data_IF_787202243248
#
_entry.id   IF_787202243248
#
_cell.length_a   1.000
_cell.length_b   1.000
_cell.length_c   1.000
_cell.angle_alpha   90.00
_cell.angle_beta   90.00
_cell.angle_gamma   90.00
#
_symmetry.space_group_name_H-M   'P 1'
#
loop_
_entity.id
_entity.type
_entity.pdbx_description
1 polymer ?
#
# COMPACT_ATOMS: atom_id res chain seq x y z
N UNK A 1 52.33 10.26 17.00
CA UNK A 1 51.32 10.87 16.44
C UNK A 1 50.28 9.87 15.26
N UNK A 2 49.27 9.00 16.13
CA UNK A 2 48.73 8.76 15.27
C UNK A 2 47.18 9.36 16.27
N UNK A 3 46.20 9.76 15.44
CA UNK A 3 44.61 10.00 15.32
C UNK A 3 44.27 10.30 15.02
N UNK A 4 43.68 9.58 13.79
CA UNK A 4 42.36 10.14 12.60
C UNK A 4 41.50 8.98 11.96
N UNK A 5 41.45 7.90 13.15
CA UNK A 5 40.63 6.82 12.44
C UNK A 5 39.26 6.21 13.57
N UNK A 6 38.76 7.47 14.39
CA UNK A 6 37.66 7.26 15.10
C UNK A 6 36.68 7.68 14.78
N UNK A 7 36.08 8.51 13.54
CA UNK A 7 34.93 9.48 13.89
C UNK A 7 33.83 9.75 12.47
N UNK A 8 33.42 8.73 12.25
CA UNK A 8 32.03 8.45 11.49
C UNK A 8 31.13 6.72 11.55
N UNK A 9 31.26 6.78 12.63
CA UNK A 9 29.85 5.86 13.57
C UNK A 9 29.81 7.01 15.06
N UNK A 10 28.41 6.96 15.17
CA UNK A 10 27.84 7.52 16.49
C UNK A 10 27.30 8.70 15.80
N UNK A 11 26.22 8.85 15.30
CA UNK A 11 25.36 10.34 15.36
C UNK A 11 24.20 9.94 15.00
N UNK A 12 23.43 8.43 15.51
CA UNK A 12 22.46 7.86 15.43
C UNK A 12 21.87 7.37 16.75
N UNK A 13 22.58 7.40 18.05
CA UNK A 13 22.23 7.65 19.11
C UNK A 13 22.35 8.63 20.08
N UNK A 14 21.25 8.85 20.78
CA UNK A 14 21.68 9.09 22.67
C UNK A 14 21.65 10.78 22.44
N UNK A 15 20.14 11.73 22.28
CA UNK A 15 19.53 12.27 23.32
C UNK A 15 17.92 12.52 22.61
N UNK A 16 17.80 11.48 23.57
CA UNK A 16 15.80 12.03 23.51
C UNK A 16 15.65 12.48 24.41
N UNK A 17 15.17 13.97 24.00
CA UNK A 17 14.33 15.11 25.10
C UNK A 17 14.32 16.34 23.80
N UNK A 18 13.24 16.14 22.97
CA UNK A 18 12.51 17.35 22.48
C UNK A 18 12.11 17.19 21.18
N UNK A 19 11.03 16.54 21.20
CA UNK A 19 9.47 17.00 19.96
C UNK A 19 10.18 17.83 18.78
N UNK A 20 10.27 16.54 18.05
CA UNK A 20 9.92 16.56 16.68
C UNK A 20 9.75 15.13 15.75
N UNK A 21 8.99 14.11 15.19
CA UNK A 21 8.85 13.21 14.91
C UNK A 21 9.29 13.71 13.65
N UNK A 22 11.05 13.21 13.40
CA UNK A 22 11.67 13.39 11.84
C UNK A 22 11.35 11.71 11.63
N UNK A 23 10.60 11.29 10.82
CA UNK A 23 10.25 10.32 10.61
C UNK A 23 11.77 9.94 9.23
N UNK A 24 12.62 8.61 10.17
CA UNK A 24 13.92 8.31 9.77
C UNK A 24 13.65 7.59 8.59
N UNK A 25 12.91 8.85 7.32
CA UNK A 25 13.34 8.32 5.93
C UNK A 25 14.54 7.45 5.38
N UNK A 26 14.67 6.08 5.35
CA UNK A 26 15.95 5.56 4.79
C UNK A 26 16.11 6.04 3.04
N UNK A 27 17.50 6.71 2.41
CA UNK A 27 17.29 7.53 1.81
C UNK A 27 16.98 6.81 0.44
N UNK A 28 16.48 5.44 0.05
CA UNK A 28 15.82 4.26 -0.95
C UNK A 28 14.33 4.75 -1.13
N UNK A 29 14.08 4.79 0.35
CA UNK A 29 12.65 4.84 0.82
C UNK A 29 11.86 6.19 0.08
N UNK A 30 12.97 7.31 0.28
CA UNK A 30 12.49 8.45 -0.01
C UNK A 30 12.46 8.58 -1.71
N UNK A 31 13.26 8.14 -2.35
CA UNK A 31 13.78 7.76 -3.90
C UNK A 31 12.82 6.83 -4.25
N UNK A 32 12.01 6.13 -3.83
CA UNK A 32 10.80 5.68 -4.08
C UNK A 32 9.55 6.38 -4.38
N UNK A 33 9.38 7.04 -3.55
CA UNK A 33 7.95 7.73 -3.11
C UNK A 33 8.04 8.92 -4.31
N UNK A 34 9.54 9.43 -4.60
CA UNK A 34 9.48 10.82 -5.09
C UNK A 34 9.11 10.55 -6.70
N UNK A 35 9.75 9.46 -7.08
CA UNK A 35 9.47 8.56 -7.96
C UNK A 35 7.85 8.20 -8.56
N UNK A 36 6.74 7.96 -7.34
CA UNK A 36 6.00 7.62 -7.66
C UNK A 36 4.93 8.78 -7.61
N UNK A 37 5.32 9.74 -7.07
CA UNK A 37 4.76 11.44 -7.69
C UNK A 37 5.47 11.78 -8.57
N UNK A 38 6.69 11.70 -8.90
CA UNK A 38 7.09 12.32 -10.57
C UNK A 38 6.47 12.15 -11.76
N UNK A 39 6.35 10.63 -11.48
CA UNK A 39 5.50 9.67 -13.09
C UNK A 39 4.40 9.38 -12.84
N UNK A 40 3.22 8.98 -11.61
CA UNK A 40 2.16 8.84 -11.20
C UNK A 40 1.22 9.99 -10.55
N UNK A 41 2.07 10.43 -10.05
CA UNK A 41 1.13 11.89 -9.19
C UNK A 41 1.02 11.45 -7.70
N UNK A 42 1.55 10.27 -7.54
CA UNK A 42 1.11 9.44 -6.03
C UNK A 42 1.79 9.94 -5.31
N UNK A 43 1.25 10.13 -3.98
CA UNK A 43 1.64 10.24 -2.83
C UNK A 43 1.05 9.11 -1.86
N UNK A 44 1.89 8.01 -0.75
CA UNK A 44 1.96 7.13 0.33
C UNK A 44 0.75 8.02 1.53
N UNK A 45 -0.33 7.54 1.58
CA UNK A 45 -1.24 7.59 3.06
C UNK A 45 -0.75 6.63 3.72
N UNK A 46 0.54 7.21 4.69
CA UNK A 46 0.81 6.91 6.00
C UNK A 46 0.40 5.92 7.07
N UNK A 47 0.12 4.63 7.14
CA UNK A 47 -0.52 3.88 7.86
C UNK A 47 -1.58 3.21 7.97
N UNK A 48 -2.49 4.13 6.74
CA UNK A 48 -4.18 3.85 6.62
C UNK A 48 -4.28 2.31 6.35
N UNK A 49 -3.78 1.42 6.15
CA UNK A 49 -3.71 -0.18 6.03
C UNK A 49 -3.43 -0.90 6.95
N UNK A 50 -2.89 -0.74 7.98
CA UNK A 50 -2.29 -1.07 9.26
C UNK A 50 -4.15 -1.41 10.62
N UNK A 51 -4.56 -0.42 10.28
CA UNK A 51 -5.81 -0.02 10.61
C UNK A 51 -7.21 -0.26 9.70
N UNK A 52 -7.19 -1.14 9.34
CA UNK A 52 -8.58 -1.59 8.49
C UNK A 52 -9.99 -1.93 9.20
N UNK A 53 -10.68 -2.21 9.01
CA UNK A 53 -12.03 -3.09 9.52
C UNK A 53 -11.76 -4.47 9.38
N UNK A 54 -10.82 -4.89 9.19
CA UNK A 54 -10.52 -6.47 9.26
C UNK A 54 -10.89 -7.00 10.75
N UNK A 55 -11.49 -8.20 10.97
CA UNK A 55 -11.84 -8.94 11.79
C UNK A 55 -12.05 -10.61 12.06
N UNK A 56 -11.38 -11.33 12.83
CA UNK A 56 -11.93 -12.92 12.64
C UNK A 56 -13.71 -12.70 12.61
N UNK A 57 -14.26 -11.84 12.43
CA UNK A 57 -16.32 -12.21 12.44
C UNK A 57 -16.11 -12.29 10.67
N UNK A 58 -17.11 -13.46 10.74
CA UNK A 58 -17.52 -13.71 9.40
C UNK A 58 -18.39 -12.89 8.63
N UNK A 59 -18.18 -12.80 7.50
CA UNK A 59 -18.88 -11.65 6.32
C UNK A 59 -20.49 -12.75 6.16
N UNK A 60 -21.17 -11.69 6.47
CA UNK A 60 -22.84 -12.10 6.53
C UNK A 60 -23.56 -11.57 5.20
N UNK A 61 -22.77 -10.48 4.63
CA UNK A 61 -23.46 -10.12 3.32
C UNK A 61 -22.36 -10.11 2.26
N UNK A 62 -22.13 -10.33 1.30
CA UNK A 62 -21.58 -10.00 0.15
C UNK A 62 -20.56 -8.16 -0.12
N UNK A 63 -21.83 -7.18 -0.11
CA UNK A 63 -21.57 -6.47 -0.19
C UNK A 63 -20.50 -5.50 1.05
N UNK A 64 -20.58 -6.10 2.20
CA UNK A 64 -19.62 -6.03 3.37
C UNK A 64 -17.96 -5.86 3.29
N UNK A 65 -17.71 -7.02 1.70
CA UNK A 65 -16.49 -6.77 0.99
C UNK A 65 -15.88 -5.69 0.02
N UNK A 66 -16.95 -5.12 -0.43
CA UNK A 66 -16.59 -3.95 -0.83
C UNK A 66 -16.15 -2.87 -0.34
N UNK A 67 -14.80 -1.93 -0.86
CA UNK A 67 -13.57 -1.53 -0.46
C UNK A 67 -13.16 -0.51 -1.91
N UNK A 68 -13.23 1.00 -1.43
CA UNK A 68 -13.08 1.85 -2.41
C UNK A 68 -11.64 2.18 -1.86
N UNK A 69 -12.06 2.33 -0.83
CA UNK A 69 -10.75 2.70 -0.05
C UNK A 69 -10.68 4.35 0.36
N UNK A 70 -12.17 4.51 0.19
CA UNK A 70 -12.17 6.54 0.75
C UNK A 70 -12.48 6.49 2.40
N UNK A 71 -12.52 5.36 2.90
CA UNK A 71 -12.46 4.82 4.17
C UNK A 71 -11.50 3.92 4.74
N UNK A 72 -10.48 3.03 4.96
CA UNK A 72 -9.71 2.05 4.87
C UNK A 72 -10.19 1.19 6.38
N UNK A 73 -10.53 1.59 7.30
CA UNK A 73 -10.85 1.41 8.50
C UNK A 73 -12.36 0.82 8.55
N UNK A 74 -13.36 1.00 7.53
CA UNK A 74 -14.61 0.23 6.82
C UNK A 74 -14.19 -1.44 6.23
N UNK A 75 -13.04 -1.65 5.58
CA UNK A 75 -12.96 -2.03 4.62
C UNK A 75 -12.44 -3.29 5.50
N UNK A 76 -13.06 -4.14 5.25
CA UNK A 76 -12.94 -5.58 6.00
C UNK A 76 -11.55 -6.35 5.32
N UNK A 77 -10.60 -6.40 4.67
CA UNK A 77 -9.64 -6.66 4.26
C UNK A 77 -8.35 -6.04 5.05
N UNK A 78 -6.97 -6.75 5.09
CA UNK A 78 -5.85 -6.35 5.42
C UNK A 78 -4.66 -7.09 4.74
N UNK A 79 -3.51 -6.63 4.68
CA UNK A 79 -2.04 -7.06 4.44
C UNK A 79 -2.46 -8.29 4.82
N UNK A 80 -1.63 -9.76 4.42
CA UNK A 80 -0.93 -10.70 4.81
C UNK A 80 0.21 -9.78 5.69
N UNK A 81 0.34 -9.89 7.19
CA UNK A 81 0.83 -9.96 8.09
C UNK A 81 2.37 -11.41 8.51
N UNK A 82 2.10 -12.39 7.63
CA UNK A 82 2.82 -13.61 7.74
C UNK A 82 4.25 -13.39 6.90
N UNK A 83 4.91 -12.60 7.41
CA UNK A 83 6.04 -12.82 7.73
C UNK A 83 7.34 -13.57 6.75
N UNK A 84 7.57 -13.67 5.62
CA UNK A 84 8.28 -14.29 4.58
C UNK A 84 9.02 -13.35 4.31
N UNK A 85 10.20 -13.45 3.89
CA UNK A 85 11.24 -12.54 3.20
C UNK A 85 10.66 -12.03 1.92
N UNK A 86 9.78 -12.74 1.61
CA UNK A 86 9.53 -12.49 -0.44
C UNK A 86 8.32 -12.51 -0.14
N UNK A 87 7.87 -11.45 0.99
CA UNK A 87 6.15 -11.06 1.01
C UNK A 87 6.25 -9.49 0.70
N UNK A 88 5.85 -8.59 -0.03
CA UNK A 88 5.46 -6.90 -0.16
C UNK A 88 4.56 -6.64 0.56
N UNK A 89 4.14 -6.17 1.22
CA UNK A 89 3.53 -5.18 1.53
C UNK A 89 2.30 -4.45 0.35
N UNK A 90 0.95 -4.29 0.91
CA UNK A 90 0.63 -3.55 0.01
C UNK A 90 0.66 -1.71 1.00
N UNK A 91 0.48 -1.05 -0.09
CA UNK A 91 0.37 0.38 0.32
C UNK A 91 -0.43 1.59 -0.09
N UNK A 92 -1.29 2.09 0.98
CA UNK A 92 -2.24 3.01 0.29
C UNK A 92 -1.80 4.25 -0.37
N UNK A 93 -2.23 4.60 -1.82
CA UNK A 93 -1.91 6.06 -2.30
C UNK A 93 -3.18 6.57 -2.62
N UNK A 94 -2.54 8.40 -2.47
CA UNK A 94 -3.88 9.04 -3.31
C UNK A 94 -3.24 9.77 -4.04
N UNK A 95 -3.67 9.94 -5.35
CA UNK A 95 -3.63 10.93 -6.37
C UNK A 95 -3.68 12.34 -6.07
N UNK A 96 -2.58 12.62 -6.33
CA UNK A 96 -2.35 14.22 -5.73
C UNK A 96 -2.17 15.42 -6.54
N UNK A 97 -1.93 14.62 -7.99
CA UNK A 97 -1.52 15.30 -8.91
C UNK A 97 -2.83 14.87 -10.28
N UNK A 98 -3.25 15.71 -11.26
CA UNK A 98 -3.83 15.74 -12.35
C UNK A 98 -2.72 14.91 -13.25
N UNK A 99 -2.31 14.01 -13.36
CA UNK A 99 -1.34 13.67 -13.94
C UNK A 99 -1.77 12.32 -15.10
N UNK A 100 -1.61 12.28 -16.16
CA UNK A 100 -2.09 11.19 -16.61
C UNK A 100 -1.23 10.25 -16.82
N UNK A 101 -1.25 9.03 -16.60
CA UNK A 101 -0.21 7.50 -16.47
C UNK A 101 0.57 7.33 -17.75
N UNK A 102 1.28 7.21 -17.73
CA UNK A 102 1.90 6.37 -19.13
C UNK A 102 1.00 5.42 -19.43
N UNK A 103 0.85 4.93 -20.74
CA UNK A 103 0.47 4.17 -21.40
C UNK A 103 0.75 3.20 -21.30
N UNK A 104 2.23 2.71 -20.43
CA UNK A 104 2.58 1.45 -20.57
C UNK A 104 1.53 0.72 -18.80
N UNK A 105 1.57 1.69 -18.67
CA UNK A 105 0.62 1.07 -17.42
C UNK A 105 -0.77 1.17 -18.28
N UNK A 106 -1.59 -0.03 -18.00
CA UNK A 106 -2.34 -0.84 -19.14
C UNK A 106 -3.80 0.55 -19.18
N UNK A 107 -4.52 1.08 -19.54
CA UNK A 107 -5.60 1.68 -19.82
C UNK A 107 -6.85 1.46 -19.25
N UNK A 108 -6.91 1.30 -18.27
CA UNK A 108 -8.85 1.25 -17.61
C UNK A 108 -8.59 2.03 -16.55
N UNK A 109 -8.11 2.63 -16.02
CA UNK A 109 -8.91 3.82 -15.23
C UNK A 109 -7.32 5.01 -14.58
N UNK A 110 -7.42 5.92 -15.49
CA UNK A 110 -6.08 7.27 -14.32
C UNK A 110 -7.23 7.36 -13.45
N UNK A 111 -7.10 6.91 -12.28
CA UNK A 111 -8.06 7.51 -11.15
C UNK A 111 -8.47 8.90 -11.08
N UNK A 112 -9.16 9.63 -10.48
CA UNK A 112 -9.55 11.08 -10.52
C UNK A 112 -8.62 11.68 -9.24
N UNK A 113 -8.14 12.96 -9.56
CA UNK A 113 -7.43 13.44 -8.45
C UNK A 113 -8.03 13.41 -7.00
N UNK A 114 -7.59 13.04 -6.16
CA UNK A 114 -8.24 12.52 -4.58
C UNK A 114 -8.49 11.18 -4.89
N UNK A 115 -8.36 10.76 -5.62
CA UNK A 115 -8.76 9.26 -5.64
C UNK A 115 -7.77 8.34 -4.69
N UNK A 116 -8.21 7.59 -4.04
CA UNK A 116 -7.22 6.51 -3.60
C UNK A 116 -7.36 4.73 -3.97
N UNK A 117 -6.00 4.18 -3.46
CA UNK A 117 -6.13 3.11 -4.42
C UNK A 117 -4.69 2.18 -3.87
N UNK A 118 -4.78 0.97 -3.62
CA UNK A 118 -3.42 0.41 -3.10
C UNK A 118 -2.35 -0.02 -4.02
N UNK A 119 -0.99 0.10 -3.94
CA UNK A 119 -0.35 -0.51 -4.91
C UNK A 119 0.72 -1.44 -4.14
N UNK A 120 0.96 -2.18 -4.55
CA UNK A 120 2.79 -2.92 -4.19
C UNK A 120 3.58 -3.15 -4.94
N UNK A 121 4.79 -2.81 -4.74
CA UNK A 121 5.90 -3.44 -5.47
C UNK A 121 6.89 -3.38 -4.73
N UNK A 122 8.20 -3.25 -5.56
CA UNK A 122 9.87 -3.77 -4.93
C UNK A 122 10.86 -2.65 -5.82
N UNK A 123 12.19 -2.60 -5.70
CA UNK A 123 12.32 -1.70 -6.31
C UNK A 123 13.49 -2.93 -7.24
N UNK A 124 14.28 -3.82 -6.51
CA UNK A 124 14.76 -5.05 -7.21
C UNK A 124 13.44 -5.69 -7.79
N UNK A 125 13.48 -5.98 -9.03
CA UNK A 125 12.31 -7.38 -9.39
C UNK A 125 12.67 -8.82 -8.63
N UNK A 126 11.81 -9.43 -7.88
CA UNK A 126 11.94 -10.78 -7.19
C UNK A 126 10.48 -11.28 -7.97
N UNK A 127 10.86 -12.47 -8.93
CA UNK A 127 9.66 -13.29 -9.64
C UNK A 127 9.20 -13.98 -8.45
N UNK A 128 9.45 -14.03 -7.43
CA UNK A 128 8.69 -15.09 -6.33
C UNK A 128 8.20 -14.05 -5.10
N UNK A 129 8.11 -12.84 -5.30
CA UNK A 129 8.01 -11.68 -4.50
C UNK A 129 6.36 -11.65 -4.93
N UNK A 130 5.54 -11.72 -3.86
CA UNK A 130 4.39 -11.14 -3.50
C UNK A 130 3.46 -10.45 -2.54
N UNK A 131 2.51 -9.85 -3.26
CA UNK A 131 1.93 -9.51 -1.79
C UNK A 131 0.39 -9.63 -2.27
N UNK A 132 0.08 -10.21 -0.46
CA UNK A 132 -1.46 -10.69 -0.26
C UNK A 132 -2.16 -9.99 0.54
N UNK A 133 -3.74 -9.43 -0.10
CA UNK A 133 -4.31 -8.89 0.15
C UNK A 133 -5.73 -10.02 0.95
N UNK A 134 -6.09 -10.03 2.42
CA UNK A 134 -7.13 -10.78 3.06
C UNK A 134 -8.13 -9.98 3.60
N UNK A 135 -9.55 -10.67 2.87
CA UNK A 135 -10.66 -10.50 3.43
C UNK A 135 -10.89 -11.08 4.44
N UNK A 136 -11.93 -10.73 5.45
CA UNK A 136 -12.73 -11.22 6.70
C UNK A 136 -13.44 -12.90 6.18
N UNK A 137 -12.96 -13.75 7.23
CA UNK A 137 -13.89 -14.70 6.74
C UNK A 137 -14.96 -14.70 5.87
N UNK A 138 -15.43 -15.69 4.91
CA UNK A 138 -16.76 -16.11 4.33
C UNK A 138 -16.94 -17.06 4.62
N UNK A 139 -18.41 -17.58 5.25
CA UNK A 139 -18.95 -18.59 5.14
C UNK A 139 -19.37 -18.81 3.96
N UNK A 140 -19.68 -20.55 3.93
CA UNK A 140 -20.38 -20.92 2.74
C UNK A 140 -21.03 -20.35 1.99
N UNK A 141 -21.09 -19.31 1.11
CA UNK A 141 -22.65 -18.63 0.18
C UNK A 141 -23.45 -19.88 -0.15
N UNK A 142 -24.50 -19.89 0.09
CA UNK A 142 -25.57 -20.91 -0.93
C UNK A 142 -25.56 -20.01 -2.26
N UNK A 143 -25.64 -20.59 -3.85
CA UNK A 143 -25.29 -20.11 -4.96
C UNK A 143 -24.58 -18.97 -5.54
N UNK A 144 -24.30 -18.37 -6.60
CA UNK A 144 -23.39 -17.60 -7.42
C UNK A 144 -23.44 -16.36 -7.05
N UNK A 145 -21.62 -15.94 -6.41
CA UNK A 145 -21.22 -14.34 -6.00
C UNK A 145 -20.64 -13.99 -7.30
N UNK A 146 -20.66 -12.66 -7.56
CA UNK A 146 -19.43 -12.22 -8.71
C UNK A 146 -18.77 -11.40 -7.84
N UNK A 147 -17.24 -11.95 -7.84
CA UNK A 147 -16.59 -10.77 -7.18
C UNK A 147 -15.61 -10.08 -8.32
N UNK A 148 -16.13 -8.89 -8.30
CA UNK A 148 -15.27 -8.38 -9.33
C UNK A 148 -13.45 -6.95 -8.81
N UNK A 149 -12.87 -6.39 -9.37
CA UNK A 149 -11.81 -5.32 -8.76
C UNK A 149 -11.27 -5.21 -10.41
N UNK A 150 -11.07 -3.69 -9.87
CA UNK A 150 -10.09 -3.05 -10.88
C UNK A 150 -8.91 -3.14 -10.68
N UNK A 151 -8.12 -3.46 -11.61
CA UNK A 151 -6.71 -4.10 -11.59
C UNK A 151 -5.75 -3.37 -12.95
N UNK A 152 -4.58 -3.21 -12.93
CA UNK A 152 -3.73 -2.56 -13.95
C UNK A 152 -2.06 -3.89 -13.60
N UNK A 153 -2.03 -4.28 -15.09
CA UNK A 153 -0.98 -5.06 -15.38
C UNK A 153 0.30 -5.46 -14.84
N UNK A 154 1.05 -3.92 -14.72
CA UNK A 154 2.28 -3.09 -14.51
C UNK A 154 2.67 -2.73 -13.01
N UNK A 155 1.50 -2.67 -12.25
CA UNK A 155 1.14 -2.70 -10.66
C UNK A 155 0.21 -3.09 -10.64
N UNK A 156 0.59 -4.11 -9.82
CA UNK A 156 -0.93 -4.60 -9.10
C UNK A 156 -1.61 -3.51 -8.15
N UNK A 157 -2.57 -3.28 -8.67
CA UNK A 157 -3.66 -2.53 -8.02
C UNK A 157 -4.89 -3.20 -7.90
N UNK A 158 -5.45 -3.16 -6.71
CA UNK A 158 -6.96 -3.53 -6.21
C UNK A 158 -7.39 -2.04 -5.99
N UNK A 159 -8.99 -1.88 -6.58
CA UNK A 159 -10.14 -0.79 -6.44
C UNK A 159 -11.22 -1.81 -6.41
N UNK A 160 -12.15 -2.24 -5.46
CA UNK A 160 -13.16 -3.44 -5.04
C UNK A 160 -14.42 -2.54 -5.31
N UNK A 161 -15.48 -1.91 -6.22
CA UNK A 161 -15.97 -1.66 -6.53
C UNK A 161 -17.18 -2.33 -7.26
N UNK A 162 -18.37 -2.71 -6.47
CA UNK A 162 -19.78 -3.52 -6.92
C UNK A 162 -20.17 -2.93 -8.56
N UNK A 163 -20.39 -3.01 -8.96
CA UNK A 163 -21.84 -2.02 -9.79
C UNK A 163 -23.06 -3.38 -9.51
N UNK A 164 -23.84 -2.23 -8.88
CA UNK A 164 -25.52 -2.64 -8.56
C UNK A 164 -25.80 -2.60 -10.42
#
# INVERSE_FOLDING_TARGET
>A
MANALVSQLIVCSVLVHLIQSGQCCTPGKKDAVDRLRKFLGLEPVMNALYNTGFSDRYITRAQELNCDFENPRLCLWKNNELGSADQLEWYLMRKVEDKRWPHLIKPGDNPPYGNQLIISGTEVFDPEAKAVWISNPVLCQRGDGKFAFTYQQRFSFVKISRQV
#
